data_IF_339531645605
#
_entry.id   IF_339531645605
#
_cell.length_a   1.000
_cell.length_b   1.000
_cell.length_c   1.000
_cell.angle_alpha   90.00
_cell.angle_beta   90.00
_cell.angle_gamma   90.00
#
_symmetry.space_group_name_H-M   'P 1'
#
loop_
_entity.id
_entity.type
_entity.pdbx_description
1 polymer ?
#
# COMPACT_ATOMS: atom_id res chain seq x y z
N UNK A 1 14.90 -8.70 -40.43
CA UNK A 1 15.31 -9.02 -39.27
C UNK A 1 14.84 -7.49 -38.43
N UNK A 2 13.81 -7.97 -37.73
CA UNK A 2 12.73 -7.27 -36.48
C UNK A 2 14.15 -6.98 -35.35
N UNK A 3 14.26 -5.55 -34.89
CA UNK A 3 15.16 -5.25 -34.10
C UNK A 3 14.61 -5.56 -32.54
N UNK A 4 14.73 -6.70 -31.82
CA UNK A 4 14.18 -7.08 -30.95
C UNK A 4 12.92 -6.42 -30.37
N UNK A 5 11.57 -6.55 -30.58
CA UNK A 5 10.68 -6.39 -29.93
C UNK A 5 10.78 -5.69 -28.63
N UNK A 6 10.75 -4.67 -28.05
CA UNK A 6 10.21 -4.22 -26.79
C UNK A 6 9.33 -5.09 -25.79
N UNK A 7 10.37 -5.77 -25.05
CA UNK A 7 9.45 -6.35 -24.10
C UNK A 7 8.92 -5.96 -22.77
N UNK A 8 7.47 -5.64 -22.82
CA UNK A 8 6.61 -5.40 -21.80
C UNK A 8 6.21 -6.46 -20.91
N UNK A 9 6.58 -5.76 -19.26
CA UNK A 9 6.00 -6.98 -18.59
C UNK A 9 5.11 -6.16 -17.64
N UNK A 10 3.84 -6.97 -16.82
CA UNK A 10 3.65 -6.78 -16.13
C UNK A 10 3.74 -7.39 -14.63
N UNK A 11 4.10 -6.44 -13.88
CA UNK A 11 4.39 -7.19 -12.73
C UNK A 11 3.56 -6.63 -11.56
N UNK A 12 3.44 -7.40 -10.47
CA UNK A 12 2.53 -7.21 -8.95
C UNK A 12 2.72 -7.55 -7.66
N UNK A 13 2.90 -6.71 -7.08
CA UNK A 13 3.24 -7.09 -5.85
C UNK A 13 2.14 -7.23 -4.66
N UNK A 14 1.32 -7.87 -4.36
CA UNK A 14 0.36 -7.66 -3.21
C UNK A 14 0.34 -8.19 -2.02
N UNK A 15 -0.29 -7.20 -0.82
CA UNK A 15 0.80 -7.13 0.43
C UNK A 15 -1.01 -7.06 1.26
N UNK A 16 -1.53 -8.06 2.19
CA UNK A 16 -2.63 -8.46 2.54
C UNK A 16 -2.09 -8.86 3.92
N UNK A 17 -2.42 -7.95 5.17
CA UNK A 17 -1.86 -7.75 6.55
C UNK A 17 -3.38 -8.24 7.72
N UNK A 18 -3.63 -8.69 8.02
CA UNK A 18 -5.16 -9.20 8.93
C UNK A 18 -4.60 -9.02 10.29
N UNK A 19 -2.87 -9.24 10.91
CA UNK A 19 -2.69 -9.26 12.08
C UNK A 19 -3.37 -10.14 12.82
N UNK A 20 -3.40 -11.31 12.68
CA UNK A 20 -4.44 -12.35 13.35
C UNK A 20 -3.42 -12.48 14.77
N UNK A 21 -4.66 -13.24 15.69
CA UNK A 21 -4.65 -13.05 17.18
C UNK A 21 -3.80 -11.96 18.32
N UNK A 22 -3.87 -10.66 17.36
CA UNK A 22 -3.43 -9.54 17.84
C UNK A 22 -4.81 -8.84 18.13
N UNK A 23 -4.12 -7.58 19.16
CA UNK A 23 -5.54 -6.61 19.32
C UNK A 23 -5.71 -5.39 18.19
N UNK A 24 -4.90 -5.85 17.11
CA UNK A 24 -5.10 -5.21 15.97
C UNK A 24 -5.68 -5.39 14.57
N UNK A 25 -6.78 -6.61 15.06
CA UNK A 25 -6.73 -7.92 14.09
C UNK A 25 -7.99 -7.10 13.05
N UNK A 26 -7.30 -7.28 11.78
CA UNK A 26 -8.35 -6.93 10.38
C UNK A 26 -9.01 -8.31 9.94
N UNK A 27 -9.96 -8.44 8.98
CA UNK A 27 -10.13 -9.56 8.71
C UNK A 27 -10.39 -9.19 7.02
N UNK A 28 -10.53 -8.04 6.19
CA UNK A 28 -10.91 -7.87 5.16
C UNK A 28 -9.11 -7.75 4.49
N UNK A 29 -8.74 -7.53 4.52
CA UNK A 29 -7.24 -6.97 3.98
C UNK A 29 -6.45 -8.88 3.19
N UNK A 30 -6.55 -9.56 3.73
CA UNK A 30 -6.35 -10.94 2.95
C UNK A 30 -7.18 -10.86 1.31
N UNK A 31 -8.89 -10.95 1.89
CA UNK A 31 -9.51 -11.09 0.98
C UNK A 31 -9.78 -9.77 -0.32
N UNK A 32 -8.99 -8.58 0.08
CA UNK A 32 -8.57 -7.19 -0.86
C UNK A 32 -7.50 -7.82 -1.85
N UNK A 33 -6.07 -8.32 -1.00
CA UNK A 33 -5.37 -8.93 -2.07
C UNK A 33 -5.70 -10.15 -3.15
N UNK A 34 -6.39 -10.89 -2.45
CA UNK A 34 -6.90 -12.24 -3.90
C UNK A 34 -7.92 -11.01 -4.30
N UNK A 35 -8.74 -10.56 -4.00
CA UNK A 35 -9.62 -10.06 -4.85
C UNK A 35 -9.08 -9.50 -6.28
N UNK A 36 -8.34 -8.39 -5.82
CA UNK A 36 -7.62 -7.72 -6.60
C UNK A 36 -6.50 -9.00 -7.87
N UNK A 37 -6.07 -9.44 -6.95
CA UNK A 37 -4.94 -10.75 -7.70
C UNK A 37 -5.96 -10.71 -8.91
N UNK A 38 -7.29 -11.94 -9.08
CA UNK A 38 -8.13 -11.88 -9.72
C UNK A 38 -8.42 -11.50 -10.45
N UNK A 39 -8.52 -9.88 -10.75
CA UNK A 39 -9.03 -8.73 -11.27
C UNK A 39 -7.90 -8.09 -12.40
N UNK A 40 -6.33 -8.34 -11.87
CA UNK A 40 -5.18 -8.05 -12.17
C UNK A 40 -4.72 -9.31 -13.65
N UNK A 41 -4.84 -10.81 -12.90
CA UNK A 41 -5.00 -11.53 -14.22
C UNK A 41 -6.32 -11.65 -15.00
N UNK A 42 -7.45 -11.47 -14.70
CA UNK A 42 -8.55 -11.70 -15.61
C UNK A 42 -8.82 -10.77 -16.37
N UNK A 43 -8.22 -9.30 -15.84
CA UNK A 43 -8.34 -7.61 -16.84
C UNK A 43 -8.01 -6.96 -17.67
N UNK A 44 -6.50 -6.95 -16.80
CA UNK A 44 -5.41 -6.30 -16.53
C UNK A 44 -4.49 -7.00 -17.30
N UNK A 45 -4.82 -8.48 -18.06
CA UNK A 45 -3.40 -9.04 -18.37
C UNK A 45 -2.21 -9.96 -17.61
N UNK A 46 -2.08 -9.40 -16.23
CA UNK A 46 -1.30 -9.61 -15.71
C UNK A 46 -0.77 -11.21 -15.83
N UNK A 47 0.38 -11.62 -16.09
CA UNK A 47 0.63 -13.48 -15.33
C UNK A 47 0.54 -13.83 -14.07
N UNK A 48 0.63 -15.48 -13.86
CA UNK A 48 0.60 -15.53 -12.17
C UNK A 48 2.04 -15.69 -12.10
N UNK A 49 2.86 -15.63 -13.06
CA UNK A 49 4.40 -16.02 -12.43
C UNK A 49 4.60 -14.44 -12.06
N UNK A 50 4.55 -13.52 -12.62
CA UNK A 50 4.80 -11.80 -12.84
C UNK A 50 4.06 -11.25 -11.20
N UNK A 51 3.19 -11.98 -10.99
CA UNK A 51 2.67 -11.47 -9.40
C UNK A 51 3.20 -11.87 -8.29
N UNK A 52 3.65 -11.39 -6.83
CA UNK A 52 4.14 -12.07 -6.02
C UNK A 52 2.73 -11.59 -4.64
N UNK A 53 2.50 -12.38 -3.68
CA UNK A 53 1.53 -12.37 -2.68
C UNK A 53 1.84 -12.41 -1.54
N UNK A 54 2.17 -11.53 -0.87
CA UNK A 54 2.44 -11.69 0.54
C UNK A 54 1.14 -11.88 1.86
N UNK A 55 0.74 -12.78 2.52
CA UNK A 55 -0.21 -12.48 3.57
C UNK A 55 0.08 -13.27 4.89
N UNK A 56 -0.32 -13.17 5.68
CA UNK A 56 -0.05 -13.65 6.96
C UNK A 56 -1.35 -14.52 7.57
N UNK A 57 -1.81 -14.87 6.57
CA UNK A 57 -2.54 -16.19 6.45
C UNK A 57 -1.63 -17.71 6.96
N UNK A 58 -1.64 -18.67 7.90
CA UNK A 58 -1.04 -19.39 8.08
C UNK A 58 -0.34 -20.43 7.03
N UNK A 59 -0.88 -20.81 5.69
CA UNK A 59 -0.64 -21.44 4.60
C UNK A 59 0.32 -20.48 3.47
N UNK A 60 0.80 -19.37 3.99
CA UNK A 60 1.41 -18.65 3.52
C UNK A 60 3.10 -18.33 3.10
N UNK A 61 3.17 -18.51 1.82
CA UNK A 61 4.54 -18.97 1.94
C UNK A 61 5.88 -17.81 2.11
N UNK A 62 5.45 -16.53 2.55
CA UNK A 62 5.94 -15.28 2.68
C UNK A 62 5.04 -14.28 3.45
N UNK A 63 5.57 -14.81 4.84
CA UNK A 63 4.60 -13.32 5.61
C UNK A 63 4.84 -11.97 5.24
N UNK A 64 4.16 -11.12 5.10
CA UNK A 64 4.13 -10.08 5.13
C UNK A 64 5.39 -8.89 6.23
N UNK A 65 6.29 -9.38 6.34
CA UNK A 65 7.14 -8.90 7.36
C UNK A 65 7.99 -7.65 6.69
N UNK A 66 8.19 -6.16 7.26
CA UNK A 66 8.91 -5.26 6.53
C UNK A 66 9.75 -5.52 5.83
N UNK A 67 11.05 -6.55 6.06
CA UNK A 67 11.79 -7.18 4.94
C UNK A 67 11.31 -7.99 3.80
N UNK A 68 10.06 -8.66 4.05
CA UNK A 68 9.68 -9.28 2.84
C UNK A 68 9.19 -8.56 1.85
N UNK A 69 8.39 -7.65 2.46
CA UNK A 69 8.09 -6.51 1.50
C UNK A 69 8.86 -5.46 0.55
N UNK A 70 9.71 -5.30 1.00
CA UNK A 70 11.17 -4.67 0.52
C UNK A 70 11.93 -5.27 -0.44
N UNK A 71 11.59 -6.84 0.17
CA UNK A 71 12.66 -7.71 -1.00
C UNK A 71 11.36 -7.79 -1.81
N UNK A 72 10.59 -8.53 -2.11
CA UNK A 72 9.24 -8.49 -3.43
C UNK A 72 9.55 -7.07 -3.87
N UNK A 73 9.17 -5.61 -3.05
CA UNK A 73 9.48 -4.74 -4.22
C UNK A 73 10.46 -4.63 -4.96
N UNK A 74 11.86 -5.11 -4.28
CA UNK A 74 13.22 -4.91 -5.32
C UNK A 74 13.36 -5.58 -5.70
N UNK A 75 12.52 -7.00 -5.89
CA UNK A 75 12.69 -8.02 -7.15
C UNK A 75 11.28 -7.90 -8.37
N UNK A 76 10.54 -6.99 -7.89
CA UNK A 76 10.00 -6.29 -8.97
C UNK A 76 10.53 -5.54 -9.68
N UNK A 77 11.25 -4.34 -8.90
CA UNK A 77 11.90 -3.34 -9.78
C UNK A 77 13.00 -4.01 -10.60
N UNK A 78 13.73 -5.31 -9.94
CA UNK A 78 14.77 -5.32 -10.36
C UNK A 78 14.63 -6.53 -11.78
N UNK A 79 13.64 -6.79 -11.82
CA UNK A 79 12.63 -7.66 -13.16
C UNK A 79 12.20 -5.99 -14.20
N UNK A 80 12.04 -5.34 -13.97
CA UNK A 80 11.59 -4.26 -14.77
C UNK A 80 13.07 -4.06 -15.28
N UNK A 81 14.48 -3.93 -15.32
CA UNK A 81 15.43 -3.58 -15.47
C UNK A 81 16.03 -3.82 -16.90
N UNK A 82 15.10 -5.11 -17.24
CA UNK A 82 15.10 -6.16 -18.63
C UNK A 82 14.00 -5.72 -19.49
N UNK A 83 13.30 -4.78 -19.56
CA UNK A 83 12.17 -4.49 -20.48
C UNK A 83 12.14 -2.90 -20.31
N UNK A 84 11.42 -2.70 -21.51
CA UNK A 84 10.87 -1.17 -22.22
C UNK A 84 9.29 -1.30 -21.38
N UNK A 85 8.95 -0.21 -21.31
CA UNK A 85 7.25 0.30 -20.95
C UNK A 85 6.68 -0.89 -20.18
N UNK A 86 7.37 -0.82 -19.19
CA UNK A 86 6.90 -1.93 -18.12
C UNK A 86 5.59 -1.19 -16.91
N UNK A 87 4.75 -2.31 -16.65
CA UNK A 87 3.75 -1.68 -15.75
C UNK A 87 3.87 -2.28 -14.72
N UNK A 88 3.82 -2.02 -13.84
CA UNK A 88 4.34 -2.00 -12.02
C UNK A 88 3.08 -1.53 -11.22
N UNK A 89 2.60 -2.79 -10.59
CA UNK A 89 1.55 -2.68 -9.49
C UNK A 89 1.94 -3.15 -8.36
N UNK A 90 1.61 -2.17 -7.08
CA UNK A 90 1.88 -2.33 -5.92
C UNK A 90 0.28 -2.10 -4.90
N UNK A 91 -0.14 -3.09 -4.19
CA UNK A 91 -1.77 -3.33 -3.49
C UNK A 91 -1.44 -3.54 -1.87
N UNK A 92 -1.54 -2.73 -1.29
CA UNK A 92 -1.34 -2.58 -0.13
C UNK A 92 -2.73 -2.76 0.77
N UNK A 93 -2.92 -3.75 1.14
CA UNK A 93 -3.99 -3.89 2.03
C UNK A 93 -4.09 -4.02 3.92
N UNK A 94 -3.90 -3.03 4.52
CA UNK A 94 -3.58 -3.46 6.35
C UNK A 94 -3.42 -1.86 6.96
N UNK A 95 -3.31 -2.03 8.51
CA UNK A 95 -3.26 -0.69 8.71
C UNK A 95 -1.74 0.25 8.22
N UNK A 96 -2.14 1.28 8.73
CA UNK A 96 -1.27 2.67 8.35
C UNK A 96 -1.49 3.27 9.50
N UNK A 97 0.10 4.01 9.85
CA UNK A 97 -0.11 4.87 10.90
C UNK A 97 0.72 6.28 10.13
N UNK A 98 1.01 7.38 11.30
CA UNK A 98 1.32 8.75 11.39
C UNK A 98 2.43 9.09 12.06
N UNK A 99 3.62 8.79 11.88
CA UNK A 99 5.18 9.20 12.38
C UNK A 99 5.62 10.58 12.84
N UNK A 100 6.15 10.82 13.75
CA UNK A 100 6.74 12.16 14.26
C UNK A 100 7.33 12.54 12.73
N UNK A 101 7.63 13.37 12.48
CA UNK A 101 8.41 13.52 11.03
C UNK A 101 9.68 14.66 11.86
N UNK A 102 10.78 13.58 11.41
CA UNK A 102 12.27 14.47 11.47
C UNK A 102 12.78 15.90 10.81
N UNK A 103 11.76 15.98 10.00
CA UNK A 103 11.84 17.10 8.72
C UNK A 103 12.52 18.61 9.96
N UNK A 104 13.44 19.31 9.81
CA UNK A 104 13.15 20.73 10.85
C UNK A 104 12.16 21.95 10.03
N UNK A 105 12.78 21.51 8.86
CA UNK A 105 11.83 22.52 7.92
C UNK A 105 10.14 22.46 8.15
N UNK A 106 9.59 21.36 8.69
CA UNK A 106 8.13 20.99 8.63
C UNK A 106 7.72 20.39 10.11
N UNK A 107 7.85 21.12 11.34
CA UNK A 107 7.61 20.36 12.18
C UNK A 107 6.46 20.14 12.66
N UNK A 108 5.15 20.22 11.89
CA UNK A 108 3.78 20.07 12.25
C UNK A 108 3.44 18.98 11.27
N UNK A 109 4.14 18.26 10.48
CA UNK A 109 4.20 17.14 9.24
C UNK A 109 4.45 16.31 9.69
N UNK A 110 3.73 14.78 9.67
CA UNK A 110 3.36 13.39 10.12
C UNK A 110 3.92 13.25 9.03
N UNK A 111 4.77 11.73 8.59
CA UNK A 111 5.13 11.14 7.61
C UNK A 111 3.96 9.95 7.52
N UNK A 112 3.99 9.11 6.94
CA UNK A 112 2.80 8.54 6.60
C UNK A 112 3.49 6.78 6.16
N UNK A 113 2.98 6.06 6.94
CA UNK A 113 4.34 4.55 7.44
C UNK A 113 3.10 3.50 6.95
N UNK A 114 2.79 2.16 6.16
CA UNK A 114 2.12 1.34 6.10
C UNK A 114 2.60 0.47 7.66
N UNK A 115 2.47 -0.63 8.19
CA UNK A 115 2.59 -1.69 9.12
C UNK A 115 2.62 -2.74 8.69
N UNK A 116 3.73 -3.09 8.23
CA UNK A 116 4.08 -4.88 8.00
C UNK A 116 3.18 -5.94 9.47
N UNK A 117 3.19 -6.97 8.97
CA UNK A 117 2.76 -7.37 9.85
C UNK A 117 3.74 -8.26 11.78
N UNK A 118 4.76 -7.43 11.76
CA UNK A 118 5.91 -7.65 12.65
C UNK A 118 6.33 -5.98 13.12
N UNK A 119 5.45 -4.91 12.32
CA UNK A 119 5.67 -3.88 12.69
C UNK A 119 6.64 -2.89 12.11
N UNK A 120 8.01 -4.01 11.75
CA UNK A 120 8.83 -2.91 10.63
C UNK A 120 8.19 -1.78 9.81
N UNK A 121 7.99 -0.82 10.15
CA UNK A 121 7.14 0.33 9.77
C UNK A 121 8.19 0.80 8.07
N UNK A 122 7.37 0.59 7.56
CA UNK A 122 7.94 1.68 5.92
C UNK A 122 7.18 2.30 5.65
N UNK A 123 8.43 3.52 4.72
CA UNK A 123 7.72 4.93 5.06
C UNK A 123 7.96 5.10 3.29
N UNK A 124 7.32 6.37 3.32
CA UNK A 124 7.02 7.09 1.72
C UNK A 124 8.86 7.35 1.36
N UNK A 125 9.47 7.37 2.19
CA UNK A 125 11.59 7.08 1.72
C UNK A 125 11.67 6.03 1.17
N UNK A 126 11.28 4.80 1.87
CA UNK A 126 11.74 3.05 1.12
C UNK A 126 10.63 3.22 -0.20
N UNK A 127 10.01 3.44 -0.36
CA UNK A 127 8.94 3.86 -1.64
C UNK A 127 9.51 4.22 -2.61
N UNK A 128 10.12 6.02 -2.19
CA UNK A 128 10.77 6.99 -2.95
C UNK A 128 12.28 6.42 -3.83
N UNK A 129 12.87 5.47 -2.96
CA UNK A 129 14.01 5.08 -3.16
C UNK A 129 14.26 3.88 -4.08
N UNK A 130 12.84 2.81 -3.85
CA UNK A 130 12.85 1.90 -4.54
C UNK A 130 12.33 2.58 -6.14
N UNK A 131 11.32 3.44 -6.11
CA UNK A 131 10.88 4.00 -7.51
C UNK A 131 11.86 4.59 -8.23
N UNK A 132 12.89 5.24 -7.40
CA UNK A 132 14.01 6.21 -8.11
C UNK A 132 14.91 5.17 -8.86
N UNK A 133 15.18 4.07 -8.95
CA UNK A 133 15.19 2.77 -9.66
C UNK A 133 14.88 2.41 -10.84
N UNK A 134 13.60 2.97 -11.32
CA UNK A 134 12.93 2.05 -12.42
C UNK A 134 13.35 2.52 -13.73
N UNK A 135 13.71 1.79 -14.61
CA UNK A 135 13.79 2.52 -16.27
C UNK A 135 12.65 3.33 -16.59
N UNK A 136 13.33 4.45 -17.39
CA UNK A 136 12.74 5.17 -18.46
C UNK A 136 11.42 4.42 -19.30
N UNK A 137 10.38 5.49 -19.43
CA UNK A 137 9.29 4.68 -19.64
C UNK A 137 8.21 3.52 -18.76
N UNK A 138 8.64 3.29 -17.52
CA UNK A 138 8.05 2.62 -16.29
C UNK A 138 7.33 2.81 -15.76
N UNK A 139 5.94 2.42 -15.97
CA UNK A 139 4.77 3.12 -14.93
C UNK A 139 5.02 2.28 -13.58
N UNK A 140 4.39 2.86 -12.49
CA UNK A 140 4.22 2.29 -10.99
C UNK A 140 3.09 2.98 -10.62
N UNK A 141 2.11 1.99 -10.04
CA UNK A 141 0.84 2.10 -9.51
C UNK A 141 1.08 2.03 -8.14
N UNK A 142 0.63 2.81 -7.21
CA UNK A 142 0.31 2.46 -6.09
C UNK A 142 -1.00 2.29 -5.49
N UNK A 143 -1.92 1.04 -5.27
CA UNK A 143 -3.16 1.40 -3.85
C UNK A 143 -2.48 1.10 -2.41
N UNK A 144 -2.70 2.13 -1.50
CA UNK A 144 -2.77 1.86 -0.59
C UNK A 144 -4.52 1.93 0.18
N UNK A 145 -4.38 0.17 0.50
CA UNK A 145 -6.03 0.66 1.30
C UNK A 145 -5.77 0.46 2.53
N UNK A 146 -5.43 1.57 3.23
CA UNK A 146 -4.88 1.54 4.39
C UNK A 146 -5.30 2.94 5.01
N UNK A 147 -5.93 3.19 6.13
CA UNK A 147 -6.19 5.19 7.12
C UNK A 147 -4.18 5.29 6.64
N UNK A 148 -4.32 7.11 6.46
CA UNK A 148 -2.92 7.40 6.20
C UNK A 148 -1.97 7.07 5.65
N UNK A 149 -2.32 6.85 4.39
CA UNK A 149 -2.10 6.64 2.98
C UNK A 149 -1.28 8.07 1.97
N UNK A 150 -1.82 9.03 2.14
CA UNK A 150 -2.09 10.15 1.46
C UNK A 150 -0.17 10.88 0.89
N UNK A 151 0.49 10.11 1.97
CA UNK A 151 1.60 11.12 2.03
C UNK A 151 3.00 9.96 1.07
N UNK A 152 2.60 8.71 1.11
CA UNK A 152 3.55 8.12 0.50
C UNK A 152 4.19 8.58 -0.56
N UNK A 153 3.92 9.11 -1.90
CA UNK A 153 4.45 9.60 -2.80
C UNK A 153 3.48 11.03 -3.30
N UNK A 154 4.33 11.79 -3.44
CA UNK A 154 4.44 13.43 -3.34
C UNK A 154 3.68 13.88 -4.31
N UNK A 155 3.73 13.54 -5.95
CA UNK A 155 3.04 13.64 -7.19
C UNK A 155 2.27 12.62 -6.70
N UNK A 156 0.79 13.41 -8.10
CA UNK A 156 -0.24 12.60 -8.12
C UNK A 156 -1.25 11.98 -7.16
N UNK A 157 -1.58 12.67 -6.64
CA UNK A 157 -3.07 12.42 -5.95
C UNK A 157 -4.37 12.14 -6.36
N UNK A 158 -4.54 11.05 -6.83
CA UNK A 158 -5.91 11.32 -7.74
C UNK A 158 -6.93 10.72 -6.50
N UNK A 159 -7.62 11.07 -6.04
CA UNK A 159 -8.83 10.74 -4.83
C UNK A 159 -9.79 10.15 -5.57
N UNK A 160 -10.73 9.13 -5.10
CA UNK A 160 -12.12 8.57 -5.37
C UNK A 160 -13.35 8.38 -4.05
N UNK A 161 -13.52 9.29 -3.88
CA UNK A 161 -14.24 9.28 -2.34
C UNK A 161 -15.30 10.33 -2.04
N UNK A 162 -16.61 9.81 -1.64
CA UNK A 162 -17.67 10.65 -1.93
C UNK A 162 -17.34 12.31 -0.74
N UNK A 163 -17.26 13.39 -1.07
CA UNK A 163 -17.61 15.06 -0.61
C UNK A 163 -18.58 14.39 0.24
N UNK A 164 -18.14 14.35 1.30
CA UNK A 164 -19.58 14.80 2.47
C UNK A 164 -19.79 16.21 2.85
N UNK A 165 -20.97 17.05 1.74
CA UNK A 165 -21.81 17.69 1.80
C UNK A 165 -23.27 16.97 1.59
N UNK A 166 -24.55 16.77 2.79
CA UNK A 166 -25.60 16.38 2.93
C UNK A 166 -25.58 14.74 3.28
N UNK A 167 -25.47 14.92 4.79
CA UNK A 167 -26.05 13.90 5.11
C UNK A 167 -28.19 13.47 4.98
N UNK A 168 -28.18 12.59 4.83
CA UNK A 168 -29.75 11.77 4.37
C UNK A 168 -30.12 10.97 5.22
N UNK A 169 -31.15 10.20 5.59
CA UNK A 169 -30.76 9.59 7.38
C UNK A 169 -31.70 7.99 6.35
N UNK A 170 -31.30 7.09 7.23
CA UNK A 170 -32.07 5.89 8.15
C UNK A 170 -32.46 4.70 6.90
N UNK A 171 -31.67 3.74 6.74
CA UNK A 171 -31.96 2.56 6.23
C UNK A 171 -31.56 1.62 7.69
N UNK A 172 -32.09 0.19 7.79
CA UNK A 172 -32.25 -0.44 8.78
C UNK A 172 -31.05 -1.38 9.11
N UNK A 173 -30.99 -1.52 10.29
CA UNK A 173 -30.17 -2.55 11.31
C UNK A 173 -29.78 -4.20 10.16
N UNK A 174 -28.64 -4.00 10.01
CA UNK A 174 -28.18 -5.21 10.04
C UNK A 174 -26.41 -4.89 11.01
N UNK A 175 -26.15 -6.00 11.49
CA UNK A 175 -24.61 -5.05 12.66
C UNK A 175 -23.55 -5.42 12.25
N UNK A 176 -23.03 -4.27 11.37
CA UNK A 176 -22.04 -4.08 10.46
C UNK A 176 -20.91 -3.61 11.30
N UNK A 177 -19.86 -4.29 11.59
CA UNK A 177 -18.61 -3.71 12.59
C UNK A 177 -17.99 -3.37 11.49
N UNK A 178 -17.85 -2.47 11.66
CA UNK A 178 -16.76 -1.04 11.05
C UNK A 178 -15.42 -1.11 11.85
N UNK A 179 -13.74 -1.66 11.55
CA UNK A 179 -12.95 -1.39 12.19
C UNK A 179 -11.98 -0.21 11.23
N UNK A 180 -11.26 0.37 11.51
CA UNK A 180 -10.51 1.39 11.58
C UNK A 180 -9.27 0.91 10.78
N UNK A 181 -8.87 1.28 9.92
CA UNK A 181 -7.59 0.80 9.23
C UNK A 181 -6.04 1.29 10.12
N UNK A 182 -6.32 3.09 10.65
CA UNK A 182 -5.64 3.90 11.08
C UNK A 182 -5.19 2.82 12.47
N UNK A 183 -3.95 3.07 12.59
CA UNK A 183 -3.39 2.09 13.87
C UNK A 183 -2.41 3.49 14.02
N UNK A 184 -2.98 3.83 15.46
CA UNK A 184 -2.61 5.22 16.43
C UNK A 184 -1.39 4.59 16.68
N UNK A 185 -0.27 5.96 16.86
CA UNK A 185 1.19 6.34 16.58
C UNK A 185 1.76 5.46 18.63
N UNK A 186 0.92 5.58 18.96
CA UNK A 186 1.05 5.31 20.47
C UNK A 186 0.91 3.80 21.03
N UNK A 187 0.11 3.47 20.11
CA UNK A 187 -0.06 1.95 19.96
C UNK A 187 0.77 0.54 19.17
N UNK A 188 1.42 1.48 18.01
CA UNK A 188 2.48 1.11 17.45
C UNK A 188 4.06 0.80 18.80
N UNK A 189 4.13 2.38 19.02
CA UNK A 189 5.24 2.12 20.15
C UNK A 189 4.81 2.00 21.24
N UNK A 190 4.04 1.41 21.58
CA UNK A 190 3.18 0.37 22.99
C UNK A 190 3.82 -0.96 22.40
N UNK A 191 3.43 -1.34 21.63
CA UNK A 191 3.75 -2.64 20.97
C UNK A 191 5.55 -2.87 20.71
N UNK A 192 5.93 -1.83 20.18
CA UNK A 192 7.40 -1.95 19.78
C UNK A 192 8.13 -1.91 21.63
N UNK A 193 7.57 -0.87 22.28
CA UNK A 193 8.56 -0.93 23.91
C UNK A 193 8.06 -2.38 24.50
N UNK A 194 7.08 -2.91 24.25
CA UNK A 194 6.88 -4.41 24.77
C UNK A 194 7.52 -5.38 24.44
N UNK A 195 8.27 -5.10 23.24
CA UNK A 195 9.40 -6.37 22.33
C UNK A 195 10.28 -5.80 22.96
N UNK A 196 10.88 -4.60 23.09
CA UNK A 196 12.06 -4.40 23.04
C UNK A 196 12.49 -4.02 25.06
N UNK A 197 11.59 -3.76 25.41
CA UNK A 197 11.70 -3.57 27.02
C UNK A 197 12.56 -1.92 27.41
N UNK A 198 12.69 -1.09 26.05
CA UNK A 198 13.35 0.22 26.24
C UNK A 198 12.15 0.88 26.39
N UNK A 199 12.67 2.05 27.29
CA UNK A 199 12.03 3.45 27.92
C UNK A 199 12.16 4.43 26.73
N UNK A 200 11.68 4.45 25.61
CA UNK A 200 12.17 5.71 24.75
C UNK A 200 10.69 6.28 24.00
N UNK A 201 10.58 7.00 23.23
CA UNK A 201 9.71 7.96 22.47
C UNK A 201 9.84 7.77 21.79
N UNK A 202 11.31 7.23 20.76
CA UNK A 202 11.95 7.45 19.98
C UNK A 202 11.91 5.52 19.02
N UNK A 203 10.59 5.66 18.20
CA UNK A 203 10.43 4.46 17.29
C UNK A 203 11.84 3.98 16.50
N UNK A 204 12.75 4.90 16.12
CA UNK A 204 14.02 4.34 15.24
C UNK A 204 14.61 3.70 16.25
N UNK A 205 14.92 3.95 17.65
CA UNK A 205 15.42 3.34 18.33
C UNK A 205 14.98 1.62 18.64
N UNK A 206 13.34 1.76 18.96
CA UNK A 206 13.06 -0.14 19.24
C UNK A 206 13.48 -1.00 17.77
N UNK A 207 13.03 -0.28 16.17
CA UNK A 207 12.83 -0.55 15.31
C UNK A 207 14.53 -1.04 14.84
N UNK A 208 15.84 -0.09 15.33
CA UNK A 208 16.76 -0.76 15.27
C UNK A 208 17.16 -1.96 15.82
N UNK A 209 16.76 -2.03 17.34
CA UNK A 209 17.07 -2.87 18.01
C UNK A 209 16.29 -4.37 17.67
N UNK A 210 15.08 -5.00 16.97
CA UNK A 210 14.49 -5.22 16.39
C UNK A 210 15.07 -5.97 15.19
N UNK A 211 15.29 -5.30 14.25
CA UNK A 211 15.44 -5.43 13.01
C UNK A 211 16.77 -5.31 12.49
N UNK A 212 17.41 -4.28 13.13
CA UNK A 212 19.03 -3.57 12.48
C UNK A 212 19.00 -3.28 11.55
N UNK A 213 19.72 -4.00 10.41
CA UNK A 213 20.07 -3.50 8.75
C UNK A 213 18.28 -3.81 7.78
N UNK A 214 17.74 -4.00 8.45
CA UNK A 214 16.18 -4.22 8.15
C UNK A 214 15.08 -3.44 8.24
N UNK A 215 15.38 -2.42 9.53
CA UNK A 215 14.50 -1.33 9.71
C UNK A 215 14.30 -0.54 8.03
N UNK A 216 12.96 0.37 8.74
CA UNK A 216 13.17 1.07 6.97
C UNK A 216 14.20 1.85 7.01
N UNK A 217 14.57 3.00 6.03
CA UNK A 217 15.55 3.95 5.29
C UNK A 217 15.51 4.93 6.31
N UNK A 218 14.32 5.42 7.12
CA UNK A 218 14.21 7.14 8.06
C UNK A 218 14.86 6.33 9.15
N UNK A 219 14.86 5.31 9.70
CA UNK A 219 15.00 4.61 10.60
C UNK A 219 16.12 4.62 11.13
N UNK A 220 16.97 3.76 10.28
CA UNK A 220 18.33 2.96 10.04
C UNK A 220 19.23 4.27 9.68
N UNK A 221 19.21 5.51 9.08
CA UNK A 221 20.58 6.17 8.52
C UNK A 221 20.28 7.34 10.04
N UNK A 222 21.84 7.72 9.72
CA UNK A 222 21.93 8.86 11.02
C UNK A 222 21.15 10.34 10.36
N UNK A 223 21.16 11.10 10.83
CA UNK A 223 20.31 12.09 10.29
C UNK A 223 20.84 12.86 9.35
N UNK A 224 22.18 13.47 9.06
CA UNK A 224 23.04 13.94 8.22
C UNK A 224 22.40 13.02 6.98
N UNK A 225 22.93 11.72 6.44
CA UNK A 225 22.88 10.72 5.84
C UNK A 225 21.46 10.69 5.27
N UNK A 226 20.48 10.52 5.97
CA UNK A 226 18.99 10.85 5.33
C UNK A 226 18.59 12.12 5.04
N UNK A 227 19.42 13.45 5.38
CA UNK A 227 19.22 14.83 4.73
C UNK A 227 19.80 14.68 3.30
N UNK A 228 20.83 13.86 3.17
CA UNK A 228 21.44 13.54 1.87
C UNK A 228 20.43 12.96 1.33
N UNK A 229 20.70 11.93 1.48
CA UNK A 229 19.34 10.74 0.49
C UNK A 229 17.92 11.57 0.22
N UNK A 230 17.53 12.33 1.10
CA UNK A 230 16.25 13.22 0.45
C UNK A 230 16.43 14.60 -0.62
N UNK A 231 17.20 15.32 -0.57
CA UNK A 231 18.12 16.23 -0.95
C UNK A 231 18.34 15.25 -2.93
N UNK A 232 19.16 14.54 -2.79
CA UNK A 232 19.40 13.37 -3.88
C UNK A 232 18.16 13.16 -4.47
N UNK A 233 17.23 12.28 -3.75
CA UNK A 233 16.07 11.79 -4.53
C UNK A 233 14.78 12.56 -4.63
N UNK A 234 15.18 14.20 -4.30
CA UNK A 234 14.58 15.62 -5.15
C UNK A 234 14.81 15.86 -6.56
N UNK A 235 16.77 16.12 -6.72
CA UNK A 235 17.17 16.16 -7.75
C UNK A 235 16.48 14.67 -8.68
N UNK A 236 16.48 13.32 -8.30
CA UNK A 236 16.17 12.45 -9.36
C UNK A 236 14.43 12.38 -9.93
N UNK A 237 13.89 13.56 -8.83
CA UNK A 237 12.47 13.05 -8.64
C UNK A 237 11.84 14.23 -10.41
N UNK A 238 12.80 14.82 -11.06
CA UNK A 238 12.48 15.31 -12.39
C UNK A 238 12.19 14.52 -13.44
N UNK A 239 12.52 12.83 -13.54
CA UNK A 239 12.71 12.18 -14.74
C UNK A 239 11.50 10.84 -14.42
N UNK A 240 10.88 10.94 -13.39
CA UNK A 240 9.62 10.47 -13.41
C UNK A 240 8.41 10.47 -13.25
N UNK A 241 7.77 10.94 -14.30
CA UNK A 241 6.10 11.11 -14.66
C UNK A 241 5.23 10.32 -14.81
N UNK A 242 5.49 8.90 -14.09
CA UNK A 242 4.62 7.94 -14.24
C UNK A 242 4.58 7.09 -12.63
N UNK A 243 3.97 8.10 -11.92
CA UNK A 243 4.20 7.31 -10.79
C UNK A 243 2.29 7.55 -10.21
N UNK A 244 1.71 6.96 -10.41
CA UNK A 244 0.03 7.13 -9.80
C UNK A 244 -0.16 6.80 -8.35
N UNK A 245 -0.17 7.22 -7.74
CA UNK A 245 -0.75 6.77 -5.71
C UNK A 245 -1.74 6.87 -5.86
N UNK A 246 -2.63 6.01 -5.39
CA UNK A 246 -4.30 5.93 -5.23
C UNK A 246 -4.71 5.43 -3.44
N UNK A 247 -5.29 6.47 -3.48
CA UNK A 247 -5.07 6.25 -1.52
C UNK A 247 -6.60 6.03 -1.50
N UNK A 248 -6.58 5.30 -0.44
CA UNK A 248 -8.20 5.09 -0.09
C UNK A 248 -9.12 6.13 0.86
N UNK A 249 -8.26 6.55 1.54
CA UNK A 249 -8.95 7.69 2.22
C UNK A 249 -8.02 9.04 2.02
N UNK A 250 -9.09 10.32 2.58
CA UNK A 250 -8.18 11.68 2.81
C UNK A 250 -7.52 11.57 4.11
N UNK A 251 -6.66 12.53 4.49
CA UNK A 251 -5.76 13.17 5.59
C UNK A 251 -6.46 12.58 7.21
N UNK A 252 -7.98 12.72 6.82
CA UNK A 252 -9.39 12.60 7.82
C UNK A 252 -10.42 12.26 7.58
N UNK A 253 -10.56 11.27 6.50
CA UNK A 253 -10.91 10.15 6.69
C UNK A 253 -10.61 8.71 6.94
N UNK A 254 -11.34 7.82 7.29
CA UNK A 254 -11.21 6.08 7.80
C UNK A 254 -11.83 5.52 6.81
N UNK A 255 -10.76 4.82 6.13
CA UNK A 255 -10.59 2.89 5.37
C UNK A 255 -11.26 2.17 6.59
N UNK A 256 -12.40 1.73 6.52
CA UNK A 256 -13.04 0.55 6.67
C UNK A 256 -12.83 -0.94 6.26
N UNK A 257 -12.75 -1.66 7.16
CA UNK A 257 -12.93 -3.19 6.94
C UNK A 257 -14.20 -3.60 7.45
N UNK A 258 -14.71 -3.75 6.39
CA UNK A 258 -16.67 -4.04 6.52
C UNK A 258 -17.29 -5.65 6.59
N UNK A 259 -17.47 -5.65 8.28
CA UNK A 259 -18.30 -7.10 8.19
C UNK A 259 -19.50 -7.00 8.18
N UNK A 260 -20.45 -7.74 7.09
CA UNK A 260 -21.75 -7.93 7.06
C UNK A 260 -22.16 -8.84 7.46
N UNK A 261 -22.97 -9.21 8.03
CA UNK A 261 -23.16 -10.62 8.69
C UNK A 261 -23.94 -11.68 7.92
N UNK A 262 -22.71 -12.51 7.90
CA UNK A 262 -22.45 -13.98 6.72
C UNK A 262 -21.87 -13.48 5.68
N UNK A 263 -21.37 -12.35 5.06
CA UNK A 263 -20.49 -12.50 4.17
C UNK A 263 -19.10 -12.13 4.22
N UNK A 264 -18.21 -12.56 3.46
CA UNK A 264 -16.55 -12.31 3.53
C UNK A 264 -16.24 -11.02 3.29
N UNK A 265 -15.52 -10.51 4.09
CA UNK A 265 -14.90 -8.85 5.47
C UNK A 265 -14.22 -8.51 3.66
N UNK A 266 -14.53 -7.30 3.47
CA UNK A 266 -13.52 -6.80 2.53
C UNK A 266 -13.44 -5.02 2.79
N UNK A 267 -11.89 -5.07 2.07
CA UNK A 267 -12.06 -2.48 1.84
C UNK A 267 -12.71 -2.22 1.25
N UNK A 268 -13.53 -1.04 2.09
CA UNK A 268 -14.15 -0.27 1.12
C UNK A 268 -13.84 0.68 -0.14
N UNK A 269 -12.63 0.59 -0.05
CA UNK A 269 -11.96 1.56 -1.63
C UNK A 269 -11.52 0.52 -2.60
N UNK A 270 -10.88 -1.03 -2.27
CA UNK A 270 -10.68 -2.08 -2.80
C UNK A 270 -12.41 -2.65 -3.33
N UNK A 271 -13.20 -2.76 -3.08
CA UNK A 271 -14.46 -2.85 -3.47
C UNK A 271 -15.42 -2.00 -4.04
N UNK A 272 -14.90 -1.11 -3.63
CA UNK A 272 -15.31 0.00 -4.63
C UNK A 272 -14.88 0.08 -6.09
N UNK A 273 -13.33 -0.03 -5.94
CA UNK A 273 -12.78 -0.39 -7.08
C UNK A 273 -13.50 -1.70 -7.95
N UNK A 274 -13.51 -2.74 -7.61
CA UNK A 274 -14.20 -4.13 -8.03
C UNK A 274 -15.75 -3.45 -8.92
N UNK A 275 -16.30 -2.85 -7.81
CA UNK A 275 -17.90 -2.71 -8.18
C UNK A 275 -17.97 -1.31 -9.53
N UNK A 276 -17.20 -0.62 -9.62
CA UNK A 276 -17.01 0.76 -10.74
C UNK A 276 -16.32 -0.71 -11.79
N UNK A 277 -15.57 -1.02 -11.79
CA UNK A 277 -14.99 -2.54 -12.77
C UNK A 277 -16.31 -3.10 -13.26
N UNK A 278 -17.15 -3.86 -12.60
CA UNK A 278 -18.21 -4.38 -12.55
C UNK A 278 -19.51 -3.73 -13.11
N UNK A 279 -19.32 -2.70 -12.82
CA UNK A 279 -20.80 -1.61 -13.65
C UNK A 279 -20.77 -1.04 -15.14
N UNK A 280 -19.24 -0.99 -15.35
CA UNK A 280 -18.87 -0.38 -16.49
C UNK A 280 -19.38 -2.09 -17.40
N UNK A 281 -19.01 -3.14 -17.07
CA UNK A 281 -18.99 -4.69 -17.98
C UNK A 281 -20.67 -4.57 -18.67
N UNK A 282 -21.69 -4.20 -17.10
CA UNK A 282 -22.97 -4.55 -17.61
C UNK A 282 -23.83 -3.24 -18.81
N UNK A 283 -22.86 -2.49 -18.91
CA UNK A 283 -23.42 -1.08 -19.36
C UNK A 283 -22.81 -1.69 -21.16
N UNK A 284 -21.74 -2.14 -21.13
CA UNK A 284 -20.77 -2.71 -22.37
C UNK A 284 -21.68 -3.91 -23.09
N UNK A 285 -22.37 -4.90 -22.12
CA UNK A 285 -22.98 -6.12 -22.09
C UNK A 285 -24.21 -5.83 -22.44
N UNK A 286 -25.05 -4.54 -22.46
CA UNK A 286 -26.07 -4.09 -22.69
C UNK A 286 -26.29 -3.46 -23.71
N UNK A 287 -25.24 -2.37 -24.38
CA UNK A 287 -24.63 -2.11 -25.79
C UNK A 287 -24.63 -2.94 -26.68
N UNK A 288 -24.66 -4.21 -26.28
CA UNK A 288 -24.67 -5.05 -27.33
C UNK A 288 -25.59 -6.19 -28.18
N UNK A 289 -26.71 -6.03 -27.26
CA UNK A 289 -28.13 -6.56 -27.28
C UNK A 289 -28.89 -5.97 -28.54
N UNK A 290 -29.07 -4.66 -28.82
CA UNK A 290 -29.75 -3.56 -29.52
C UNK A 290 -29.70 -3.44 -31.15
N UNK A 291 -28.50 -4.63 -32.25
CA UNK A 291 -28.88 -4.90 -33.28
C UNK A 291 -29.01 -5.66 -33.55
N UNK A 292 -30.52 -6.43 -34.09
CA UNK A 292 -30.32 -7.88 -34.69
C UNK A 292 -31.71 -7.49 -34.89
#
# INVERSE_FOLDING_TARGET
>A
MDPQGAVKRRLAVLVGCNYPNTKNELHGCVNDVLAMKETLLTRFGFKQEDMEVLTDEPDSKLKPTGANIKAALRRMVDKAQTGSENVLFFHYSGHGTRIPSVKPARPFKKDEAIVPCDFNLITDVDFRELVNQLPEGTSFTMISDSCHSGGLIDKEKEQIGPFSGVRSPAIETTATTITSRALPYKEVLDHLSSLTGISTSDVGTHLLELFGGDAGLKFRLPAMDLMYLLENMKAREKHVDSGILLSGCQADETSADVVSGGGKAYGAFSNAIQTAEGKRRCLEEQGTSDHG
#
